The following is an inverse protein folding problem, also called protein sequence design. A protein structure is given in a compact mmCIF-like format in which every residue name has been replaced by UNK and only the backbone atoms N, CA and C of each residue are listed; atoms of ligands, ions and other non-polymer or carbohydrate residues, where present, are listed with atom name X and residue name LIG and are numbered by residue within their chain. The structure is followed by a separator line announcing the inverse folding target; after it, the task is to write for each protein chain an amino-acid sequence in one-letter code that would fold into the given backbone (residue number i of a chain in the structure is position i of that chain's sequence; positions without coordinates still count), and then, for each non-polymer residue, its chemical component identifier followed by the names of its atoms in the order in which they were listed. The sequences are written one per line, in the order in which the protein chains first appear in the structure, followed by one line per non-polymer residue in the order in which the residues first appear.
data_IF_810742508757
#
_entry.id   IF_810742508757
#
_cell.length_a   1.000
_cell.length_b   1.000
_cell.length_c   1.000
_cell.angle_alpha   90.00
_cell.angle_beta   90.00
_cell.angle_gamma   90.00
#
_symmetry.space_group_name_H-M   'P 1'
#
loop_
_entity.id
_entity.type
_entity.pdbx_description
1 polymer ?
#
# COMPACT_ATOMS: atom_id res chain seq x y z
N UNK A 1 -15.62 -30.37 -19.67
CA UNK A 1 -15.34 -28.78 -19.26
C UNK A 1 -16.20 -28.40 -18.52
N UNK A 2 -17.59 -28.45 -18.91
CA UNK A 2 -18.56 -28.25 -18.12
C UNK A 2 -18.48 -28.14 -16.30
N UNK A 3 -18.18 -29.62 -16.22
CA UNK A 3 -18.13 -29.79 -14.94
C UNK A 3 -16.80 -29.29 -14.01
N UNK A 4 -15.78 -29.16 -14.66
CA UNK A 4 -14.55 -28.41 -14.33
C UNK A 4 -14.94 -27.15 -14.13
N UNK A 5 -15.34 -26.23 -15.00
CA UNK A 5 -16.03 -25.20 -15.27
C UNK A 5 -17.23 -24.79 -13.66
N UNK A 6 -17.91 -25.50 -13.73
CA UNK A 6 -18.87 -25.25 -12.56
C UNK A 6 -17.85 -25.43 -11.38
N UNK A 7 -17.30 -26.47 -10.90
CA UNK A 7 -16.40 -26.64 -9.84
C UNK A 7 -15.71 -25.38 -9.38
N UNK A 8 -15.18 -25.01 -10.78
CA UNK A 8 -14.04 -23.83 -10.40
C UNK A 8 -14.87 -22.14 -10.19
N UNK A 9 -16.14 -22.23 -10.45
CA UNK A 9 -16.58 -21.36 -10.21
C UNK A 9 -17.31 -21.17 -8.11
N UNK A 10 -17.53 -22.08 -8.09
CA UNK A 10 -17.44 -22.57 -6.50
C UNK A 10 -16.34 -23.16 -5.90
N UNK A 11 -15.39 -22.64 -6.67
CA UNK A 11 -14.23 -22.39 -5.48
C UNK A 11 -13.91 -21.79 -4.46
N UNK A 12 -13.35 -22.56 -3.49
CA UNK A 12 -13.07 -22.33 -2.13
C UNK A 12 -11.56 -22.13 -1.29
N UNK A 13 -11.55 -21.94 -0.60
CA UNK A 13 -10.52 -23.02 0.46
C UNK A 13 -10.53 -23.83 1.01
N UNK A 14 -11.87 -24.80 1.04
CA UNK A 14 -11.90 -26.06 1.50
C UNK A 14 -11.70 -26.67 0.55
N UNK A 15 -10.91 -27.92 1.35
CA UNK A 15 -10.71 -29.05 1.23
C UNK A 15 -10.85 -29.59 -0.05
N UNK A 16 -12.40 -29.82 -0.13
CA UNK A 16 -13.21 -30.76 -0.90
C UNK A 16 -13.36 -30.05 -2.37
N UNK A 17 -13.50 -28.61 -2.19
CA UNK A 17 -13.71 -28.05 -3.47
C UNK A 17 -12.40 -27.75 -4.04
N UNK A 18 -11.00 -27.64 -3.45
CA UNK A 18 -9.55 -27.86 -4.03
C UNK A 18 -9.46 -28.92 -4.89
N UNK A 19 -10.09 -30.06 -4.30
CA UNK A 19 -9.82 -31.41 -4.57
C UNK A 19 -10.89 -31.77 -5.62
N UNK A 20 -12.01 -31.18 -6.01
CA UNK A 20 -13.17 -30.97 -7.09
C UNK A 20 -12.33 -30.57 -7.93
N UNK A 21 -12.10 -29.52 -8.10
CA UNK A 21 -11.14 -28.82 -9.36
C UNK A 21 -10.34 -29.46 -9.76
N UNK A 22 -8.81 -30.09 -9.05
CA UNK A 22 -7.81 -29.96 -9.00
C UNK A 22 -7.61 -31.85 -9.56
N UNK A 23 -8.93 -32.61 -9.33
CA UNK A 23 -9.39 -33.88 -10.08
C UNK A 23 -9.93 -34.23 -11.20
N UNK A 24 -10.60 -32.72 -11.64
CA UNK A 24 -10.96 -32.72 -12.88
C UNK A 24 -9.69 -32.27 -13.92
N UNK A 25 -8.62 -31.66 -13.18
CA UNK A 25 -7.23 -31.52 -13.98
C UNK A 25 -6.29 -32.62 -14.06
N UNK A 26 -6.07 -33.21 -12.92
CA UNK A 26 -5.84 -34.84 -12.95
C UNK A 26 -6.24 -35.44 -13.90
N UNK A 27 -7.54 -35.84 -13.83
CA UNK A 27 -8.40 -36.75 -15.11
C UNK A 27 -7.81 -36.51 -16.50
N UNK A 28 -7.70 -35.11 -16.88
CA UNK A 28 -7.04 -34.60 -18.17
C UNK A 28 -5.68 -35.22 -18.36
N UNK A 29 -4.41 -35.04 -17.13
CA UNK A 29 -3.16 -35.60 -17.15
C UNK A 29 -3.33 -36.89 -17.60
N UNK A 30 -4.22 -37.73 -16.30
CA UNK A 30 -4.05 -39.20 -17.14
C UNK A 30 -4.32 -39.49 -18.42
N UNK A 31 -5.35 -38.85 -19.03
CA UNK A 31 -6.04 -39.10 -20.33
C UNK A 31 -4.44 -38.29 -21.56
N UNK A 32 -3.95 -37.67 -21.02
CA UNK A 32 -2.75 -36.70 -21.74
C UNK A 32 -3.44 -36.11 -23.07
N UNK A 33 -4.48 -35.24 -22.63
CA UNK A 33 -4.84 -34.59 -23.89
C UNK A 33 -4.28 -32.90 -23.73
N UNK A 34 -3.36 -32.81 -23.99
CA UNK A 34 -2.53 -31.26 -24.57
C UNK A 34 -3.37 -29.93 -24.64
N UNK A 35 -4.26 -30.17 -25.13
CA UNK A 35 -5.57 -29.15 -25.71
C UNK A 35 -6.26 -28.76 -24.69
N UNK A 36 -6.82 -29.76 -24.01
CA UNK A 36 -7.81 -29.91 -22.88
C UNK A 36 -7.08 -29.24 -21.38
N UNK A 37 -5.77 -29.65 -21.30
CA UNK A 37 -5.12 -29.46 -20.29
C UNK A 37 -4.48 -27.41 -20.21
N UNK A 38 -4.30 -27.26 -21.49
CA UNK A 38 -4.14 -25.84 -21.79
C UNK A 38 -5.49 -25.21 -21.57
N UNK A 39 -6.89 -25.59 -22.26
CA UNK A 39 -7.97 -25.03 -22.01
C UNK A 39 -8.40 -25.11 -20.60
N UNK A 40 -7.86 -25.53 -19.76
CA UNK A 40 -8.35 -25.59 -18.05
C UNK A 40 -7.35 -24.50 -17.51
N UNK A 41 -6.33 -24.88 -18.22
CA UNK A 41 -4.90 -23.61 -17.11
C UNK A 41 -5.48 -22.11 -17.75
N UNK A 42 -5.98 -21.56 -18.86
CA UNK A 42 -6.27 -20.83 -19.34
C UNK A 42 -7.29 -20.41 -19.04
N UNK A 43 -8.78 -21.49 -18.34
CA UNK A 43 -9.88 -21.29 -17.85
C UNK A 43 -9.99 -20.65 -16.24
N UNK A 44 -8.12 -21.36 -15.37
CA UNK A 44 -8.31 -21.18 -14.20
C UNK A 44 -7.71 -19.91 -14.12
N UNK A 45 -6.57 -19.50 -14.78
CA UNK A 45 -5.63 -18.44 -14.65
C UNK A 45 -6.83 -17.33 -15.27
N UNK A 46 -7.81 -17.13 -15.71
CA UNK A 46 -9.21 -16.27 -16.23
C UNK A 46 -9.91 -15.98 -15.20
N UNK A 47 -10.21 -17.18 -14.55
CA UNK A 47 -11.43 -17.24 -13.17
C UNK A 47 -10.66 -16.57 -12.63
N UNK A 48 -9.53 -16.68 -11.73
CA UNK A 48 -8.82 -16.05 -10.83
C UNK A 48 -8.48 -14.13 -11.42
N UNK A 49 -7.87 -14.20 -12.66
CA UNK A 49 -7.99 -12.66 -13.00
C UNK A 49 -9.50 -11.86 -12.84
N UNK A 50 -10.44 -12.50 -13.10
CA UNK A 50 -12.35 -11.90 -13.17
C UNK A 50 -12.56 -12.35 -11.76
N UNK A 51 -11.84 -12.92 -10.77
CA UNK A 51 -12.47 -13.03 -9.24
C UNK A 51 -12.51 -11.67 -8.48
N UNK A 52 -13.82 -11.50 -7.47
CA UNK A 52 -13.76 -9.80 -6.87
C UNK A 52 -12.21 -10.30 -5.51
N UNK A 53 -12.21 -8.92 -4.96
CA UNK A 53 -11.68 -9.12 -3.56
C UNK A 53 -11.95 -9.81 -2.39
N UNK A 54 -13.24 -10.13 -2.82
CA UNK A 54 -13.97 -11.01 -1.79
C UNK A 54 -13.66 -12.70 -1.80
N UNK A 55 -13.40 -13.03 -3.00
CA UNK A 55 -13.01 -14.02 -3.00
C UNK A 55 -12.14 -14.66 -3.05
N UNK A 56 -11.87 -16.14 -2.09
CA UNK A 56 -10.79 -16.56 -1.08
C UNK A 56 -9.76 -17.14 -2.58
N UNK A 57 -9.01 -15.96 -2.94
CA UNK A 57 -8.24 -16.28 -4.12
C UNK A 57 -7.15 -17.16 -3.72
N UNK A 58 -6.60 -17.82 -2.84
CA UNK A 58 -5.60 -18.14 -2.37
C UNK A 58 -6.15 -19.79 -2.82
N UNK A 59 -7.27 -20.07 -2.39
CA UNK A 59 -7.52 -21.38 -3.27
C UNK A 59 -7.02 -21.58 -4.76
N UNK A 60 -7.09 -20.80 -5.28
CA UNK A 60 -6.78 -20.69 -6.93
C UNK A 60 -5.16 -21.62 -6.93
N UNK A 61 -4.57 -20.97 -5.89
CA UNK A 61 -3.02 -21.75 -5.71
C UNK A 61 -3.05 -23.03 -5.02
N UNK A 62 -3.93 -22.99 -3.88
CA UNK A 62 -4.08 -24.25 -3.48
C UNK A 62 -4.46 -25.65 -4.77
N UNK A 63 -5.41 -25.09 -5.69
CA UNK A 63 -5.34 -26.15 -6.76
C UNK A 63 -4.29 -26.16 -7.15
N UNK A 64 -3.40 -24.98 -7.50
CA UNK A 64 -2.60 -25.35 -8.24
C UNK A 64 -1.04 -26.45 -7.81
N UNK A 65 -1.28 -25.48 -6.22
CA UNK A 65 -0.27 -27.17 -5.59
C UNK A 65 -0.75 -28.22 -5.67
N UNK A 66 -2.05 -28.80 -5.26
CA UNK A 66 -2.87 -30.11 -5.29
C UNK A 66 -2.22 -30.40 -6.60
N UNK A 67 -2.46 -30.16 -7.69
CA UNK A 67 -2.11 -30.70 -8.90
C UNK A 67 -0.62 -31.02 -9.48
N UNK A 68 0.20 -29.70 -8.77
CA UNK A 68 1.77 -30.10 -9.12
C UNK A 68 2.38 -31.59 -8.16
N UNK A 69 1.86 -31.37 -7.13
CA UNK A 69 1.99 -32.38 -5.96
C UNK A 69 1.64 -34.01 -6.18
N UNK A 70 0.54 -34.12 -6.80
CA UNK A 70 -0.06 -35.24 -7.42
C UNK A 70 1.16 -35.90 -8.70
N UNK A 71 0.93 -34.74 -9.66
CA UNK A 71 1.72 -35.31 -10.85
C UNK A 71 3.08 -35.19 -10.63
N UNK A 72 3.68 -34.63 -10.03
CA UNK A 72 5.63 -34.90 -9.56
C UNK A 72 5.82 -35.72 -8.58
N UNK A 73 5.28 -36.15 -7.16
CA UNK A 73 5.25 -37.10 -6.35
C UNK A 73 4.57 -38.22 -6.15
N UNK A 74 2.73 -38.57 -6.97
CA UNK A 74 1.67 -39.51 -7.23
C UNK A 74 2.50 -40.48 -7.52
N UNK A 75 1.58 -41.66 -7.33
CA UNK A 75 1.97 -42.99 -8.04
C UNK A 75 2.20 -42.69 -9.46
N UNK A 76 3.33 -43.40 -9.83
CA UNK A 76 3.34 -43.30 -11.37
C UNK A 76 2.61 -44.54 -12.07
N UNK A 77 1.50 -44.04 -12.14
CA UNK A 77 0.41 -44.74 -13.08
C UNK A 77 0.96 -44.92 -14.72
N UNK A 78 1.63 -43.91 -14.78
CA UNK A 78 1.65 -43.59 -16.16
C UNK A 78 2.81 -42.78 -16.53
N UNK A 79 3.61 -42.99 -17.04
CA UNK A 79 5.09 -42.08 -17.16
C UNK A 79 4.63 -41.34 -18.60
N UNK A 80 3.70 -40.69 -18.47
CA UNK A 80 3.31 -39.64 -19.58
C UNK A 80 3.79 -38.28 -19.02
N UNK A 81 4.53 -37.12 -19.90
CA UNK A 81 5.10 -36.03 -19.28
C UNK A 81 3.88 -35.41 -18.62
N UNK A 82 4.43 -34.78 -17.68
CA UNK A 82 3.30 -33.81 -16.86
C UNK A 82 3.30 -32.54 -17.62
N UNK A 83 2.05 -32.39 -17.89
CA UNK A 83 1.76 -31.78 -18.68
C UNK A 83 1.08 -30.13 -17.87
N UNK A 84 0.44 -30.20 -16.92
CA UNK A 84 0.65 -29.22 -16.03
C UNK A 84 1.32 -28.12 -15.15
N UNK A 85 2.69 -29.12 -14.99
CA UNK A 85 4.01 -28.27 -14.29
C UNK A 85 4.34 -27.08 -15.57
N UNK A 86 4.40 -27.62 -16.67
CA UNK A 86 4.54 -26.47 -17.82
C UNK A 86 3.69 -25.44 -18.01
N UNK A 87 2.56 -25.95 -17.87
CA UNK A 87 1.29 -24.88 -18.27
C UNK A 87 1.16 -23.76 -16.85
N UNK A 88 1.53 -24.60 -15.60
CA UNK A 88 1.31 -23.73 -14.58
C UNK A 88 2.53 -22.16 -14.65
N UNK A 89 3.60 -22.58 -15.08
CA UNK A 89 5.02 -22.20 -14.75
C UNK A 89 4.73 -20.83 -15.55
N UNK A 90 3.71 -21.02 -16.72
CA UNK A 90 3.59 -19.57 -17.71
C UNK A 90 2.62 -18.42 -16.60
N UNK A 91 2.05 -19.20 -15.89
CA UNK A 91 0.67 -18.19 -15.21
C UNK A 91 1.26 -18.19 -13.63
N UNK A 92 2.15 -18.65 -13.21
CA UNK A 92 2.74 -18.80 -11.55
C UNK A 92 2.93 -17.66 -11.16
N UNK A 93 3.76 -16.85 -11.51
CA UNK A 93 3.76 -15.30 -11.07
C UNK A 93 3.27 -14.35 -11.03
N UNK A 94 2.65 -14.57 -12.39
CA UNK A 94 0.97 -13.86 -12.40
C UNK A 94 0.00 -14.24 -11.48
N UNK A 95 -0.41 -15.22 -11.06
CA UNK A 95 -1.10 -15.43 -9.85
C UNK A 95 -0.70 -15.42 -8.78
N UNK A 96 0.45 -15.39 -8.17
CA UNK A 96 0.79 -15.02 -7.03
C UNK A 96 0.76 -13.92 -6.94
N UNK A 97 1.25 -12.76 -7.62
CA UNK A 97 0.95 -11.08 -7.84
C UNK A 97 -0.56 -11.15 -7.59
N UNK A 98 -1.46 -11.71 -8.41
CA UNK A 98 -3.03 -11.40 -8.15
C UNK A 98 -3.71 -12.14 -6.61
N UNK A 99 -2.87 -12.95 -6.20
CA UNK A 99 -3.42 -13.31 -4.55
C UNK A 99 -2.91 -12.42 -3.29
N UNK A 100 -0.99 -11.95 -3.59
CA UNK A 100 -0.61 -11.49 -2.31
C UNK A 100 -1.07 -9.69 -2.16
N UNK A 101 -2.74 -9.75 -1.80
CA UNK A 101 -3.61 -8.58 -2.09
C UNK A 101 -3.99 -8.13 -0.04
N UNK A 102 -3.89 -9.13 0.68
CA UNK A 102 -4.05 -9.41 2.27
C UNK A 102 -2.66 -9.84 2.70
N UNK A 103 -2.18 -9.25 3.83
CA UNK A 103 -1.20 -9.82 4.58
C UNK A 103 -1.26 -11.18 5.31
N UNK A 104 -2.72 -11.70 5.07
CA UNK A 104 -2.80 -13.16 5.29
C UNK A 104 -2.89 -13.97 4.12
N UNK A 105 -3.33 -13.64 3.12
CA UNK A 105 -2.88 -13.87 2.04
C UNK A 105 -0.94 -14.02 1.28
N UNK A 106 -0.48 -12.81 1.75
CA UNK A 106 1.06 -13.16 1.34
C UNK A 106 1.17 -13.98 2.67
N UNK A 107 1.11 -14.17 4.17
CA UNK A 107 1.68 -15.21 4.44
C UNK A 107 1.33 -16.85 3.75
N UNK A 108 0.27 -17.12 3.64
CA UNK A 108 -0.13 -18.45 3.19
C UNK A 108 0.63 -18.74 1.61
N UNK A 109 1.12 -17.43 0.82
CA UNK A 109 1.68 -17.65 -0.36
C UNK A 109 3.05 -18.06 -0.12
N UNK A 110 3.69 -16.96 0.91
CA UNK A 110 4.95 -17.40 1.25
C UNK A 110 5.27 -18.79 1.56
N UNK A 111 4.64 -19.60 2.23
CA UNK A 111 4.61 -20.74 3.17
C UNK A 111 4.04 -21.39 1.56
N UNK A 112 3.68 -21.35 0.82
CA UNK A 112 3.32 -22.22 -0.44
C UNK A 112 4.99 -21.78 -0.94
N UNK A 113 5.72 -20.91 -1.47
CA UNK A 113 6.73 -20.50 -1.89
C UNK A 113 7.79 -21.39 -0.92
N UNK A 114 8.03 -21.69 0.00
CA UNK A 114 8.96 -22.08 0.97
C UNK A 114 8.85 -24.02 0.79
N UNK A 115 7.09 -24.25 0.77
CA UNK A 115 7.09 -25.77 0.63
C UNK A 115 7.61 -26.47 -1.01
N UNK A 116 7.41 -25.50 -2.35
CA UNK A 116 7.75 -26.02 -3.27
C UNK A 116 9.56 -25.39 -3.58
N UNK A 117 10.05 -24.65 -2.75
CA UNK A 117 11.37 -24.80 -2.76
C UNK A 117 11.78 -26.09 -1.79
N UNK A 118 11.57 -26.49 -0.69
CA UNK A 118 12.12 -27.45 0.29
C UNK A 118 11.86 -28.83 -0.91
N UNK A 119 10.57 -28.88 -1.66
CA UNK A 119 10.03 -29.94 -2.17
C UNK A 119 10.99 -30.11 -3.49
N UNK A 120 11.75 -28.59 -3.86
CA UNK A 120 12.31 -28.73 -5.08
C UNK A 120 11.28 -29.00 -6.58
N UNK A 121 9.95 -28.39 -5.85
CA UNK A 121 9.08 -28.76 -7.21
C UNK A 121 10.08 -27.22 -8.60
N UNK A 122 10.43 -26.61 -8.06
CA UNK A 122 10.60 -25.30 -8.70
C UNK A 122 12.20 -24.75 -8.54
N UNK A 123 12.76 -24.46 -9.28
CA UNK A 123 14.38 -24.13 -8.87
C UNK A 123 13.98 -22.67 -8.34
N UNK A 124 15.47 -22.46 -7.39
CA UNK A 124 15.46 -21.03 -6.95
C UNK A 124 15.30 -19.75 -7.51
N UNK A 125 15.72 -19.65 -8.82
CA UNK A 125 15.33 -18.88 -9.96
C UNK A 125 14.03 -18.38 -10.22
N UNK A 126 13.22 -19.43 -10.22
CA UNK A 126 11.90 -19.39 -10.52
C UNK A 126 10.85 -19.65 -9.01
N UNK A 127 11.38 -19.68 -8.29
CA UNK A 127 11.10 -19.35 -6.76
C UNK A 127 11.01 -17.46 -6.67
N UNK A 128 12.25 -17.23 -6.81
CA UNK A 128 12.81 -15.92 -6.43
C UNK A 128 12.25 -15.08 -7.08
N UNK A 129 11.91 -15.26 -8.27
CA UNK A 129 10.13 -14.45 -9.20
C UNK A 129 9.75 -14.42 -8.81
N UNK A 130 8.70 -15.56 -8.32
CA UNK A 130 7.54 -15.60 -7.56
C UNK A 130 7.71 -15.09 -6.30
N UNK A 131 8.68 -14.91 -5.47
CA UNK A 131 8.90 -14.32 -4.30
C UNK A 131 8.71 -12.99 -4.26
N UNK A 132 9.37 -12.23 -5.53
CA UNK A 132 9.34 -10.99 -5.49
C UNK A 132 8.07 -10.54 -5.62
N UNK A 133 7.18 -11.18 -6.20
CA UNK A 133 5.79 -10.68 -6.32
C UNK A 133 4.73 -10.50 -5.36
N UNK A 134 5.28 -11.31 -4.25
CA UNK A 134 5.01 -11.15 -2.76
C UNK A 134 5.05 -10.13 -1.70
N UNK A 135 6.04 -8.95 -2.05
CA UNK A 135 5.99 -8.05 -1.64
C UNK A 135 7.02 -8.37 -0.41
N UNK A 136 7.26 -9.31 0.06
CA UNK A 136 7.70 -9.93 1.74
C UNK A 136 9.38 -9.83 1.45
N UNK A 137 10.11 -9.84 2.56
CA UNK A 137 11.42 -9.30 2.79
C UNK A 137 11.98 -11.00 2.14
N UNK A 138 13.58 -10.75 1.53
CA UNK A 138 13.77 -12.22 0.89
C UNK A 138 14.51 -13.44 1.85
N UNK A 139 14.05 -14.22 2.14
CA UNK A 139 14.55 -15.27 3.14
C UNK A 139 15.62 -15.88 2.39
N UNK A 140 16.43 -16.20 3.68
CA UNK A 140 17.78 -16.48 3.32
C UNK A 140 18.48 -17.66 2.30
N UNK A 141 17.46 -18.91 1.99
CA UNK A 141 17.41 -19.45 1.34
C UNK A 141 17.59 -19.12 -0.40
N UNK A 142 17.43 -17.91 -0.55
CA UNK A 142 17.06 -17.07 -1.87
C UNK A 142 18.17 -16.23 -2.10
N UNK A 143 18.95 -15.92 -1.22
CA UNK A 143 20.08 -14.84 -0.86
C UNK A 143 21.00 -14.95 -2.21
N UNK A 144 21.33 -16.30 -2.17
CA UNK A 144 22.68 -16.84 -2.86
C UNK A 144 22.02 -16.42 -4.76
N UNK A 145 20.76 -17.46 -5.17
CA UNK A 145 19.88 -16.79 -5.80
C UNK A 145 20.06 -15.49 -6.59
N UNK A 146 19.74 -14.46 -5.86
CA UNK A 146 19.50 -12.94 -5.83
C UNK A 146 20.83 -12.40 -6.42
N UNK A 147 22.15 -12.73 -5.59
CA UNK A 147 23.23 -12.72 -6.28
C UNK A 147 23.89 -13.09 -7.00
N UNK A 148 23.57 -14.37 -7.86
CA UNK A 148 23.46 -14.97 -9.11
C UNK A 148 22.81 -14.49 -10.45
N UNK A 149 21.66 -13.68 -9.94
CA UNK A 149 21.11 -13.33 -11.05
C UNK A 149 21.35 -11.59 -11.27
N UNK A 150 22.69 -10.98 -10.60
CA UNK A 150 23.16 -9.92 -10.75
C UNK A 150 24.14 -9.24 -11.43
N UNK A 151 24.66 -10.79 -12.31
CA UNK A 151 25.58 -10.60 -13.36
C UNK A 151 25.49 -10.22 -14.81
N UNK A 152 24.51 -9.45 -14.99
CA UNK A 152 24.36 -9.43 -16.54
C UNK A 152 23.66 -7.86 -16.75
N UNK A 153 24.56 -6.65 -16.10
CA UNK A 153 24.58 -5.07 -16.90
C UNK A 153 25.65 -4.78 -16.14
N UNK A 154 26.20 -4.77 -17.56
CA UNK A 154 27.63 -3.68 -17.37
C UNK A 154 28.14 -2.79 -16.44
N UNK A 155 29.12 -1.95 -16.32
CA UNK A 155 30.11 -2.50 -16.17
C UNK A 155 31.42 -1.18 -15.20
N UNK A 156 32.26 -1.91 -14.86
CA UNK A 156 33.48 -1.06 -14.47
C UNK A 156 33.38 0.46 -15.03
N UNK A 157 33.77 1.45 -14.52
CA UNK A 157 34.00 2.47 -14.72
C UNK A 157 35.56 2.64 -13.88
N UNK A 158 36.56 2.23 -14.53
CA UNK A 158 37.98 2.35 -14.24
C UNK A 158 38.28 3.61 -13.73
N UNK A 159 39.18 4.07 -13.16
CA UNK A 159 40.18 4.97 -12.09
C UNK A 159 40.71 6.04 -13.55
N UNK A 160 40.19 6.42 -13.97
CA UNK A 160 40.88 7.84 -14.54
C UNK A 160 40.66 9.04 -14.19
N UNK A 161 41.54 9.90 -13.95
CA UNK A 161 42.09 11.26 -13.09
C UNK A 161 41.55 12.20 -14.67
N UNK A 162 40.54 12.46 -14.56
CA UNK A 162 39.92 14.21 -15.21
C UNK A 162 39.43 15.03 -14.62
N UNK A 163 40.16 16.15 -14.40
CA UNK A 163 40.08 17.61 -13.98
C UNK A 163 38.90 17.88 -14.83
N UNK A 164 37.80 18.38 -14.73
CA UNK A 164 37.14 18.91 -15.76
C UNK A 164 35.80 19.65 -14.45
N UNK A 165 35.55 21.03 -14.16
CA UNK A 165 34.82 21.48 -13.89
C UNK A 165 33.46 20.64 -13.71
N UNK A 166 32.71 20.18 -12.80
CA UNK A 166 31.70 19.78 -12.38
C UNK A 166 30.15 20.83 -12.50
N UNK A 167 29.79 21.13 -13.57
CA UNK A 167 28.43 21.55 -13.36
C UNK A 167 27.35 20.67 -12.55
N UNK A 168 26.43 21.55 -11.80
CA UNK A 168 25.56 20.09 -10.89
C UNK A 168 25.07 19.66 -12.16
N UNK A 169 24.07 18.43 -11.73
CA UNK A 169 23.64 17.50 -12.66
C UNK A 169 22.13 18.06 -11.81
N UNK A 170 21.19 17.82 -12.72
CA UNK A 170 19.94 18.30 -12.22
C UNK A 170 19.33 17.16 -11.83
N UNK A 171 18.22 17.93 -11.26
CA UNK A 171 18.05 17.16 -9.47
C UNK A 171 16.65 16.11 -10.40
N UNK A 172 16.32 15.43 -11.72
CA UNK A 172 16.12 14.53 -11.88
C UNK A 172 17.03 12.81 -11.71
N UNK A 173 18.10 13.22 -12.16
CA UNK A 173 19.20 12.17 -11.92
C UNK A 173 19.56 11.29 -10.58
N UNK A 174 19.23 12.02 -9.72
CA UNK A 174 19.31 11.43 -8.05
C UNK A 174 18.08 10.98 -7.64
N UNK A 175 16.63 11.15 -8.09
CA UNK A 175 15.56 10.53 -8.11
C UNK A 175 15.96 9.23 -8.53
N UNK A 176 15.90 9.17 -9.56
CA UNK A 176 16.42 7.58 -10.20
C UNK A 176 17.49 6.41 -9.69
N UNK A 177 18.20 7.34 -9.37
CA UNK A 177 19.34 6.05 -8.40
C UNK A 177 18.90 6.19 -6.66
N UNK A 178 18.21 6.48 -6.18
CA UNK A 178 17.10 6.58 -5.21
C UNK A 178 16.09 5.82 -5.39
N UNK A 179 15.66 5.38 -6.27
CA UNK A 179 14.25 4.78 -6.42
C UNK A 179 14.75 3.29 -6.20
N UNK A 180 15.67 2.87 -7.02
CA UNK A 180 16.19 1.58 -6.25
C UNK A 180 16.51 1.21 -4.56
N UNK A 181 17.01 1.87 -3.69
CA UNK A 181 17.24 1.98 -2.29
C UNK A 181 15.54 1.95 -1.87
N UNK A 182 14.69 2.25 -2.54
CA UNK A 182 13.42 2.78 -1.51
C UNK A 182 12.93 1.05 -0.94
N UNK A 183 12.74 0.44 0.10
CA UNK A 183 12.09 -0.75 0.88
C UNK A 183 11.06 -0.73 -0.04
N UNK A 184 9.67 0.00 -0.96
CA UNK A 184 8.95 -0.63 -1.30
C UNK A 184 8.67 -0.11 -2.92
N UNK A 185 9.03 -1.38 -3.57
CA UNK A 185 8.96 -1.05 -4.99
C UNK A 185 7.21 -0.76 -5.22
N UNK A 186 6.56 0.50 -5.61
CA UNK A 186 5.34 0.67 -6.25
C UNK A 186 4.31 -0.58 -6.91
N UNK A 187 4.30 -1.81 -6.77
CA UNK A 187 3.45 -2.53 -7.42
C UNK A 187 2.30 -2.41 -8.00
N UNK A 188 1.88 -2.45 -9.82
CA UNK A 188 1.19 -2.17 -10.70
C UNK A 188 -0.21 -1.76 -9.78
N UNK A 189 -1.01 -0.41 -10.66
CA UNK A 189 -2.07 -0.31 -10.12
C UNK A 189 -3.11 -1.23 -9.54
N UNK A 190 -3.95 -0.71 -8.93
CA UNK A 190 -4.99 -1.28 -8.91
C UNK A 190 -6.44 -1.08 -9.14
N UNK A 191 -7.24 -1.86 -10.27
CA UNK A 191 -8.65 -1.55 -10.94
C UNK A 191 -9.45 -0.49 -9.73
N UNK A 192 -9.51 -0.70 -8.42
CA UNK A 192 -10.19 -0.29 -7.58
C UNK A 192 -9.47 1.09 -7.06
N UNK A 193 -9.68 2.73 -7.68
CA UNK A 193 -9.00 4.05 -7.84
C UNK A 193 -9.16 4.09 -6.26
N UNK A 194 -9.71 3.77 -5.37
CA UNK A 194 -9.32 4.38 -4.06
C UNK A 194 -8.18 3.60 -3.47
N UNK A 195 -8.10 2.28 -3.87
CA UNK A 195 -7.03 1.05 -3.69
C UNK A 195 -6.01 1.59 -4.12
N UNK A 196 -6.05 2.25 -5.22
CA UNK A 196 -4.53 2.61 -5.73
C UNK A 196 -4.15 3.89 -5.14
N UNK A 197 -4.45 4.70 -4.98
CA UNK A 197 -4.10 6.00 -4.10
C UNK A 197 -4.18 5.73 -2.84
N UNK A 198 -4.21 4.57 -2.23
CA UNK A 198 -3.83 4.26 -0.49
C UNK A 198 -2.66 3.92 -1.12
N UNK A 199 -2.42 2.63 -1.97
CA UNK A 199 -1.04 2.22 -1.95
C UNK A 199 -0.20 2.92 -2.49
N UNK A 200 -0.10 4.02 -3.49
CA UNK A 200 0.54 5.22 -3.18
C UNK A 200 0.56 5.88 -2.25
N UNK A 201 -0.01 6.06 -1.16
CA UNK A 201 0.33 7.07 0.10
C UNK A 201 0.88 6.29 1.10
N UNK A 202 0.26 4.88 0.75
CA UNK A 202 1.20 4.00 1.41
C UNK A 202 2.63 3.99 1.17
N UNK A 203 2.94 3.61 -0.08
CA UNK A 203 4.80 3.94 -0.65
C UNK A 203 5.00 5.59 -0.08
N UNK A 204 4.70 6.28 -0.45
CA UNK A 204 5.27 7.58 -0.29
C UNK A 204 5.62 7.97 1.45
N UNK A 205 4.66 7.52 2.78
CA UNK A 205 4.76 7.19 3.48
C UNK A 205 5.71 6.16 4.52
N UNK A 206 6.05 5.37 3.87
CA UNK A 206 7.17 4.47 3.81
C UNK A 206 8.44 4.97 3.41
N UNK A 207 8.76 5.49 2.34
CA UNK A 207 9.66 5.81 1.58
C UNK A 207 10.29 7.23 2.62
N UNK A 208 9.26 8.60 3.23
CA UNK A 208 9.30 9.16 3.83
C UNK A 208 9.91 8.95 5.39
N UNK A 209 9.72 7.59 5.97
CA UNK A 209 10.15 7.22 7.20
C UNK A 209 11.40 6.70 6.68
N UNK A 210 11.50 5.83 5.90
CA UNK A 210 13.15 5.39 5.53
C UNK A 210 13.84 6.63 5.12
N UNK A 211 13.52 7.57 4.41
CA UNK A 211 14.76 8.78 4.65
C UNK A 211 14.90 9.68 5.80
N UNK A 212 13.58 9.82 6.49
CA UNK A 212 13.76 10.27 8.21
C UNK A 212 14.99 9.64 8.56
N UNK A 213 15.35 8.70 8.67
CA UNK A 213 15.97 7.70 9.22
C UNK A 213 17.73 7.48 8.86
N UNK A 214 17.44 7.47 7.11
CA UNK A 214 18.57 7.41 6.51
C UNK A 214 19.52 9.25 7.03
N UNK A 215 18.36 10.16 7.34
CA UNK A 215 19.00 11.52 6.72
C UNK A 215 19.48 11.67 8.99
N UNK A 216 19.02 10.84 9.60
CA UNK A 216 19.45 10.89 10.73
C UNK A 216 20.58 10.44 11.01
N UNK A 217 20.77 8.87 10.48
CA UNK A 217 21.73 8.50 11.04
C UNK A 217 22.47 9.22 10.27
N UNK A 218 23.00 9.62 8.85
CA UNK A 218 24.24 10.69 8.18
C UNK A 218 24.53 11.50 8.76
N UNK A 219 23.43 12.69 9.65
CA UNK A 219 23.46 13.42 10.39
C UNK A 219 24.16 13.30 11.54
N UNK A 220 23.61 12.19 12.44
CA UNK A 220 24.75 12.07 13.57
C UNK A 220 26.04 11.74 13.26
N UNK A 221 26.54 11.34 11.96
CA UNK A 221 27.47 10.45 11.60
C UNK A 221 28.52 11.92 11.23
N UNK A 222 27.95 13.09 10.79
CA UNK A 222 28.52 13.94 10.33
C UNK A 222 28.77 15.11 11.61
N UNK A 223 27.98 14.99 12.47
CA UNK A 223 27.89 15.70 13.92
C UNK A 223 29.44 15.36 14.60
N UNK A 224 29.29 13.93 14.87
CA UNK A 224 30.32 13.15 15.64
C UNK A 224 31.46 13.45 14.99
N UNK A 225 31.37 13.50 13.33
CA UNK A 225 33.36 13.66 12.97
C UNK A 225 33.39 15.29 13.17
N UNK A 226 32.72 16.11 13.04
CA UNK A 226 32.95 17.48 13.01
C UNK A 226 33.12 17.80 14.14
N UNK A 227 32.36 17.05 15.03
CA UNK A 227 32.53 17.73 16.51
C UNK A 227 33.73 17.54 17.46
N UNK A 228 34.65 16.32 16.99
CA UNK A 228 35.87 15.71 16.98
C UNK A 228 36.77 16.63 16.39
N UNK A 229 36.30 16.69 15.04
CA UNK A 229 37.93 17.58 14.99
C UNK A 229 37.44 19.30 14.89
N UNK A 230 36.88 19.83 14.63
CA UNK A 230 36.66 21.44 14.76
C UNK A 230 36.15 22.12 16.40
N UNK A 231 36.45 22.87 17.00
CA UNK A 231 35.15 23.01 18.39
C UNK A 231 35.34 24.46 17.65
N UNK A 232 35.44 25.48 16.90
CA UNK A 232 35.61 26.73 16.54
C UNK A 232 35.91 27.12 15.21
N UNK A 233 35.12 27.88 14.59
CA UNK A 233 34.94 28.26 13.06
C UNK A 233 35.79 28.53 12.58
N UNK A 234 37.28 28.93 13.48
CA UNK A 234 38.23 29.64 12.92
C UNK A 234 39.20 28.42 12.48
N UNK A 235 38.88 26.58 12.95
CA UNK A 235 39.43 25.45 13.07
C UNK A 235 39.27 24.94 11.58
N UNK A 236 38.24 25.39 11.02
CA UNK A 236 37.66 24.98 9.80
C UNK A 236 37.96 25.55 8.38
N UNK A 237 38.56 27.01 8.70
CA UNK A 237 39.41 27.78 7.61
C UNK A 237 40.36 27.38 7.66
N UNK A 238 41.29 27.13 9.00
CA UNK A 238 42.71 26.92 8.73
C UNK A 238 42.93 25.17 8.42
N UNK A 239 41.92 24.17 8.17
CA UNK A 239 42.25 22.88 7.87
C UNK A 239 42.14 23.08 6.48
N UNK A 240 43.21 22.95 5.77
CA UNK A 240 43.68 23.02 4.45
C UNK A 240 43.75 21.28 4.07
N UNK A 241 43.54 20.49 4.72
CA UNK A 241 43.12 19.06 4.65
C UNK A 241 42.18 18.46 3.15
N UNK A 242 42.20 17.45 2.89
CA UNK A 242 41.22 16.54 2.30
C UNK A 242 39.69 16.47 3.04
N UNK A 243 39.88 16.62 4.51
CA UNK A 243 37.97 16.09 5.22
C UNK A 243 37.47 17.64 5.42
N UNK A 244 38.00 18.99 5.48
CA UNK A 244 36.80 19.55 5.16
C UNK A 244 36.12 19.50 4.18
N UNK A 245 36.41 19.22 2.88
CA UNK A 245 36.10 19.03 1.61
C UNK A 245 35.33 17.84 1.44
N UNK A 246 35.56 16.85 2.31
CA UNK A 246 34.82 16.02 2.53
C UNK A 246 33.57 15.92 3.38
N UNK A 247 33.90 16.60 4.20
CA UNK A 247 32.63 17.01 5.19
C UNK A 247 31.29 17.74 4.64
N UNK A 248 32.15 19.21 4.04
CA UNK A 248 31.00 19.50 2.90
C UNK A 248 30.01 18.42 1.71
N UNK A 249 31.13 17.49 1.55
CA UNK A 249 30.04 16.85 0.38
C UNK A 249 29.27 15.68 1.22
N UNK A 250 29.50 14.93 2.63
CA UNK A 250 28.96 14.54 3.04
C UNK A 250 27.49 15.61 3.92
N UNK A 251 27.63 16.66 3.98
CA UNK A 251 26.60 17.83 4.29
C UNK A 251 25.72 18.34 3.21
N UNK A 252 26.12 18.40 1.87
CA UNK A 252 25.63 18.12 0.63
C UNK A 252 24.46 17.14 0.47
N UNK A 253 24.96 15.81 0.55
CA UNK A 253 24.25 14.61 0.73
C UNK A 253 23.40 14.21 1.56
N UNK A 254 23.65 14.73 2.68
CA UNK A 254 22.07 15.21 3.12
C UNK A 254 21.43 15.81 3.07
N UNK A 255 21.68 17.08 2.64
CA UNK A 255 20.58 17.70 1.86
C UNK A 255 19.73 17.75 0.66
N UNK A 256 20.65 16.38 0.09
CA UNK A 256 19.89 15.78 -1.26
C UNK A 256 18.55 14.92 -0.61
N UNK A 257 19.12 14.57 0.25
CA UNK A 257 17.95 13.37 1.13
C UNK A 257 16.76 14.11 1.35
N UNK A 258 17.13 15.11 2.50
CA UNK A 258 16.01 16.09 2.54
C UNK A 258 14.95 16.71 1.53
N UNK A 259 15.37 17.00 0.33
CA UNK A 259 14.99 17.44 -0.71
C UNK A 259 14.00 16.54 -1.06
N UNK A 260 14.83 14.84 -1.37
CA UNK A 260 14.17 14.16 -1.99
C UNK A 260 12.95 13.46 -1.15
N UNK A 261 13.21 13.63 0.28
CA UNK A 261 12.20 13.92 1.72
C UNK A 261 10.73 14.26 1.13
N UNK A 262 10.86 15.58 1.48
CA UNK A 262 10.24 16.75 0.93
C UNK A 262 9.57 16.86 -0.07
N UNK A 263 9.49 16.52 -1.58
CA UNK A 263 9.15 15.98 -2.64
C UNK A 263 8.02 14.94 -2.50
N UNK A 264 8.32 13.53 -1.13
CA UNK A 264 7.26 12.30 -1.49
C UNK A 264 6.53 12.91 -0.35
N UNK A 265 6.83 13.81 0.69
CA UNK A 265 5.86 15.04 1.67
C UNK A 265 4.93 16.06 1.05
N UNK A 266 5.30 16.18 -0.17
CA UNK A 266 4.14 17.46 -0.64
C UNK A 266 2.98 16.35 -1.53
N UNK A 267 3.85 15.74 -2.28
CA UNK A 267 2.87 14.55 -3.06
C UNK A 267 1.71 13.77 -2.10
N UNK A 268 1.86 13.55 -0.91
CA UNK A 268 1.25 13.32 -0.12
C UNK A 268 -0.39 14.18 0.16
N UNK A 269 -0.18 15.07 -0.41
CA UNK A 269 -1.08 16.11 -0.01
C UNK A 269 -2.39 15.85 -1.13
N UNK A 270 -1.61 16.03 -2.29
CA UNK A 270 -2.28 15.56 -3.87
C UNK A 270 -3.16 14.07 -3.65
N UNK A 271 -2.34 13.25 -3.32
CA UNK A 271 -2.77 11.82 -2.85
C UNK A 271 -3.85 11.83 -2.01
N UNK A 272 -3.99 12.79 -0.61
CA UNK A 272 -4.89 12.49 0.05
C UNK A 272 -6.26 13.70 -0.58
N UNK A 273 -6.37 14.55 -1.30
CA UNK A 273 -7.11 15.12 -2.51
C UNK A 273 -7.75 14.15 -3.38
N UNK A 274 -6.88 13.19 -4.17
CA UNK A 274 -7.11 12.42 -5.09
C UNK A 274 -8.12 11.09 -4.30
N UNK A 275 -7.77 10.31 -3.23
CA UNK A 275 -8.49 9.71 -2.33
C UNK A 275 -9.88 9.89 -2.03
N UNK A 276 -10.05 11.71 -1.51
CA UNK A 276 -11.48 11.79 -1.63
C UNK A 276 -12.38 11.56 -2.83
N UNK A 277 -11.29 12.05 -3.40
CA UNK A 277 -12.60 12.32 -5.32
C UNK A 277 -12.71 10.83 -5.66
N UNK A 278 -11.78 9.60 -5.24
CA UNK A 278 -11.92 7.98 -5.79
C UNK A 278 -13.18 7.45 -4.49
N UNK A 279 -13.09 8.36 -3.63
CA UNK A 279 -14.13 7.62 -2.52
C UNK A 279 -15.62 7.88 -3.05
N UNK A 280 -15.33 9.20 -3.53
CA UNK A 280 -17.13 9.88 -3.85
C UNK A 280 -17.38 9.31 -5.24
N UNK A 281 -16.59 9.11 -5.99
CA UNK A 281 -16.71 8.58 -7.49
C UNK A 281 -17.37 6.87 -7.41
N UNK A 282 -16.54 6.25 -6.20
CA UNK A 282 -17.36 5.04 -6.04
C UNK A 282 -18.57 5.26 -5.33
N UNK A 283 -18.86 5.83 -4.48
CA UNK A 283 -20.47 5.77 -3.68
C UNK A 283 -21.13 5.83 -4.88
N UNK A 284 -21.00 7.14 -5.80
CA UNK A 284 -21.87 7.31 -6.65
C UNK A 284 -21.88 6.21 -7.82
N UNK A 285 -21.07 5.45 -8.20
CA UNK A 285 -20.99 4.17 -9.01
C UNK A 285 -21.65 2.79 -8.31
N UNK A 286 -21.63 3.04 -7.00
CA UNK A 286 -22.61 1.73 -6.26
C UNK A 286 -23.94 2.12 -6.43
N UNK A 287 -24.29 3.58 -5.75
CA UNK A 287 -25.70 4.02 -5.84
C UNK A 287 -26.68 3.70 -7.19
N UNK A 288 -25.69 3.74 -8.45
CA UNK A 288 -25.99 3.63 -9.61
C UNK A 288 -26.15 2.29 -10.18
N UNK A 289 -25.15 1.26 -9.93
CA UNK A 289 -25.64 0.50 -9.74
C UNK A 289 -26.58 -0.34 -9.11
N UNK A 290 -26.60 -0.13 -7.54
CA UNK A 290 -28.03 -0.80 -7.07
C UNK A 290 -29.32 -0.18 -7.35
N UNK A 291 -29.40 0.96 -8.10
CA UNK A 291 -30.52 1.30 -9.01
C UNK A 291 -30.91 0.94 -10.21
N UNK A 292 -29.69 0.16 -11.02
CA UNK A 292 -29.83 -0.69 -12.17
C UNK A 292 -30.14 -1.95 -11.46
N UNK A 293 -29.78 -3.06 -10.60
CA UNK A 293 -30.62 -4.10 -9.87
C UNK A 293 -31.88 -3.63 -9.68
N UNK A 294 -31.98 -2.93 -8.89
CA UNK A 294 -33.56 -2.57 -8.95
C UNK A 294 -34.55 -2.03 -9.93
N UNK A 295 -33.96 -1.91 -10.97
CA UNK A 295 -34.64 -1.62 -12.27
C UNK A 295 -34.93 -3.13 -12.90
N UNK A 296 -34.03 -3.96 -12.96
CA UNK A 296 -33.59 -5.33 -13.48
C UNK A 296 -34.61 -6.44 -13.04
N UNK A 297 -34.99 -6.08 -10.82
CA UNK A 297 -35.81 -6.65 -10.41
C UNK A 297 -37.04 -5.91 -11.00
N UNK A 298 -37.48 -5.19 -11.36
CA UNK A 298 -38.54 -4.30 -11.21
C UNK A 298 -39.22 -5.18 -12.80
N UNK A 299 -38.05 -5.04 -14.06
CA UNK A 299 -38.50 -5.63 -15.13
C UNK A 299 -38.83 -7.62 -14.83
N UNK A 300 -38.20 -8.12 -14.16
CA UNK A 300 -38.75 -9.25 -13.88
C UNK A 300 -39.79 -9.50 -13.20
N UNK A 301 -40.26 -8.81 -12.58
CA UNK A 301 -41.34 -8.85 -11.80
C UNK A 301 -42.24 -8.75 -12.47
N UNK A 302 -42.06 -7.49 -13.79
CA UNK A 302 -43.46 -7.34 -14.57
C UNK A 302 -43.62 -8.71 -16.47
N UNK A 303 -42.24 -8.98 -16.01
CA UNK A 303 -41.96 -10.41 -17.16
C UNK A 303 -43.23 -11.55 -16.63
N UNK A 304 -42.92 -11.49 -14.96
CA UNK A 304 -43.81 -12.60 -14.55
C UNK A 304 -45.08 -12.68 -14.26
N UNK A 305 -45.70 -10.79 -14.04
CA UNK A 305 -46.73 -10.98 -14.62
C UNK A 305 -47.12 -10.83 -15.36
N UNK A 306 -46.41 -11.13 -16.82
CA UNK A 306 -47.03 -10.78 -17.66
C UNK A 306 -47.20 -11.94 -18.76
N UNK A 307 -45.96 -13.14 -18.12
CA UNK A 307 -46.25 -13.90 -18.91
C UNK A 307 -47.94 -15.06 -18.29
N UNK A 308 -48.64 -14.45 -17.24
CA UNK A 308 -49.61 -15.01 -16.39
C UNK A 308 -50.61 -14.72 -16.84
N UNK A 309 -51.98 -15.40 -17.54
CA UNK A 309 -53.10 -14.75 -17.78
C UNK A 309 -53.71 -14.42 -16.79
N UNK A 310 -53.47 -13.21 -15.90
CA UNK A 310 -53.66 -12.64 -14.72
C UNK A 310 -55.40 -12.55 -15.03
N UNK A 311 -56.28 -12.54 -15.53
CA UNK A 311 -57.97 -12.33 -15.40
C UNK A 311 -58.40 -14.03 -16.12
N UNK A 312 -57.71 -14.96 -16.37
CA UNK A 312 -58.28 -16.68 -16.04
C UNK A 312 -57.55 -17.23 -14.95
N UNK A 313 -56.43 -16.83 -14.39
CA UNK A 313 -55.61 -17.08 -13.33
C UNK A 313 -56.84 -16.74 -11.47
N UNK A 314 -57.00 -15.73 -11.90
CA UNK A 314 -57.70 -15.05 -10.76
C UNK A 314 -58.94 -15.27 -10.66
N UNK A 315 -59.73 -15.92 -11.97
CA UNK A 315 -60.89 -16.41 -11.69
C UNK A 315 -60.94 -17.79 -11.36
N UNK A 316 -59.98 -18.35 -11.54
CA UNK A 316 -59.66 -20.44 -11.04
C UNK A 316 -59.45 -20.39 -9.82
N UNK A 317 -58.63 -19.56 -9.08
CA UNK A 317 -57.93 -19.48 -7.85
C UNK A 317 -58.01 -18.43 -7.13
N UNK A 318 -59.02 -17.93 -6.70
CA UNK A 318 -59.26 -16.19 -6.27
C UNK A 318 -58.50 -16.96 -4.50
N UNK A 319 -58.68 -17.60 -3.63
CA UNK A 319 -57.99 -17.36 -2.66
C UNK A 319 -56.39 -17.82 -2.82
N UNK A 320 -55.72 -18.35 -3.54
CA UNK A 320 -54.14 -18.27 -3.48
C UNK A 320 -53.95 -16.92 -4.35
N UNK A 321 -54.75 -16.40 -5.28
CA UNK A 321 -54.14 -14.75 -5.61
C UNK A 321 -54.69 -13.77 -4.14
N UNK A 322 -55.53 -14.25 -3.35
CA UNK A 322 -55.75 -13.48 -2.07
C UNK A 322 -54.06 -12.98 -1.23
N UNK A 323 -53.48 -14.88 -0.78
CA UNK A 323 -52.96 -15.30 -0.25
C UNK A 323 -51.38 -14.87 -0.44
N UNK A 324 -51.11 -14.59 -1.68
CA UNK A 324 -50.01 -14.69 -2.76
C UNK A 324 -49.80 -13.14 -2.74
N UNK A 325 -51.44 -12.25 -2.92
CA UNK A 325 -51.04 -10.49 -2.69
C UNK A 325 -50.88 -10.27 -1.32
N UNK A 326 -51.45 -11.07 -0.07
CA UNK A 326 -51.15 -11.04 1.01
C UNK A 326 -49.37 -11.22 1.45
N UNK A 327 -48.50 -12.28 1.27
CA UNK A 327 -47.26 -12.49 1.25
C UNK A 327 -46.08 -11.66 0.26
N UNK A 328 -46.75 -11.15 -0.48
CA UNK A 328 -45.73 -10.04 -1.31
C UNK A 328 -45.93 -8.52 -0.54
N UNK A 329 -46.85 -8.28 0.24
CA UNK A 329 -47.18 -7.07 0.58
C UNK A 329 -46.73 -7.73 2.06
N UNK A 330 -46.46 -8.38 2.67
CA UNK A 330 -45.65 -9.00 4.15
C UNK A 330 -44.42 -8.92 3.37
N UNK A 331 -43.87 -9.12 2.19
CA UNK A 331 -42.21 -9.22 2.06
C UNK A 331 -42.61 -8.20 1.26
N UNK A 332 -42.99 -6.88 1.06
CA UNK A 332 -42.63 -5.28 1.27
C UNK A 332 -42.75 -5.10 2.23
N UNK A 333 -43.04 -4.92 3.32
CA UNK A 333 -43.49 -4.88 4.57
C UNK A 333 -41.98 -5.06 5.34
N UNK A 334 -41.46 -6.30 5.09
CA UNK A 334 -40.71 -6.84 5.33
C UNK A 334 -39.15 -6.04 5.04
N UNK A 335 -39.16 -5.91 3.97
CA UNK A 335 -38.01 -5.16 3.43
C UNK A 335 -37.72 -3.69 3.82
N UNK A 336 -38.98 -3.09 3.69
CA UNK A 336 -38.90 -1.38 4.05
C UNK A 336 -38.63 -1.52 5.71
N UNK A 337 -38.80 -2.40 6.72
CA UNK A 337 -38.74 -2.93 7.97
C UNK A 337 -36.99 -2.57 8.17
N UNK A 338 -36.81 -3.90 7.61
CA UNK A 338 -35.62 -4.40 7.00
C UNK A 338 -34.37 -2.68 6.80
N UNK A 339 -35.01 -2.20 5.72
CA UNK A 339 -33.82 -0.61 5.49
C UNK A 339 -34.08 0.22 6.19
N UNK A 340 -35.41 0.42 6.88
CA UNK A 340 -35.65 1.41 8.41
C UNK A 340 -34.32 0.92 8.91
N UNK A 341 -34.64 -0.25 9.83
CA UNK A 341 -32.99 -0.99 11.05
C UNK A 341 -32.19 -0.59 10.59
N UNK A 342 -31.55 -0.53 8.91
CA UNK A 342 -30.40 -0.30 8.49
C UNK A 342 -29.91 1.24 8.47
N UNK A 343 -30.83 2.01 8.50
CA UNK A 343 -30.99 3.19 8.56
C UNK A 343 -30.73 4.23 9.88
N UNK A 344 -31.29 3.48 10.60
CA UNK A 344 -31.44 3.91 12.35
C UNK A 344 -30.01 3.22 12.65
N UNK A 345 -29.64 2.48 12.04
CA UNK A 345 -28.27 1.35 12.47
C UNK A 345 -27.20 2.32 12.18
N UNK A 346 -26.97 2.94 10.88
CA UNK A 346 -25.97 3.92 10.38
C UNK A 346 -26.33 5.36 10.92
N UNK A 347 -27.36 5.76 11.58
CA UNK A 347 -27.60 7.28 11.78
C UNK A 347 -27.27 6.91 13.20
N UNK A 348 -26.93 5.69 14.18
CA UNK A 348 -26.57 5.23 15.37
C UNK A 348 -24.99 5.40 15.29
N UNK A 349 -24.41 4.59 14.16
CA UNK A 349 -22.76 4.52 13.81
C UNK A 349 -22.49 6.06 13.68
N UNK A 350 -23.10 6.85 13.05
CA UNK A 350 -22.65 8.06 12.90
C UNK A 350 -22.41 9.00 14.06
N UNK A 351 -23.33 8.87 15.07
CA UNK A 351 -23.61 9.31 16.08
C UNK A 351 -22.64 9.25 17.25
N UNK A 352 -21.94 7.84 17.21
CA UNK A 352 -21.14 7.23 17.86
C UNK A 352 -19.84 7.77 17.74
N UNK A 353 -19.77 7.75 16.11
CA UNK A 353 -18.75 8.26 15.45
C UNK A 353 -17.72 10.21 15.72
N UNK A 354 -19.27 10.54 15.69
CA UNK A 354 -18.89 11.90 16.17
C UNK A 354 -18.76 11.89 17.82
N UNK A 355 -19.36 11.25 18.44
CA UNK A 355 -19.04 11.28 20.25
C UNK A 355 -17.88 11.32 20.14
N UNK A 356 -16.84 9.76 19.44
CA UNK A 356 -15.56 9.33 19.52
C UNK A 356 -14.43 10.46 19.25
N UNK A 357 -14.99 11.02 17.74
CA UNK A 357 -14.13 12.03 17.35
C UNK A 357 -14.11 13.39 18.37
N UNK A 358 -15.07 13.55 19.33
CA UNK A 358 -15.09 14.84 20.06
C UNK A 358 -14.17 14.05 21.69
N UNK A 359 -14.76 12.91 21.77
CA UNK A 359 -13.52 12.44 22.53
C UNK A 359 -12.33 12.36 22.52
N UNK A 360 -11.81 11.81 21.03
CA UNK A 360 -10.40 12.11 20.55
C UNK A 360 -10.25 13.52 20.62
N UNK A 361 -10.48 14.10 20.53
CA UNK A 361 -10.29 16.27 20.43
C UNK A 361 -10.00 16.71 21.76
N UNK A 362 -11.21 15.88 22.75
CA UNK A 362 -10.53 16.36 24.05
C UNK A 362 -9.76 15.73 25.17
N UNK A 363 -9.57 14.64 24.36
CA UNK A 363 -7.96 13.81 25.00
C UNK A 363 -6.85 14.20 24.24
N UNK A 364 -6.84 14.63 23.10
CA UNK A 364 -5.62 15.78 22.81
C UNK A 364 -5.40 17.13 23.36
N UNK A 365 -6.41 17.40 23.64
CA UNK A 365 -6.49 18.70 24.19
C UNK A 365 -6.25 18.74 25.63
N UNK A 366 -6.43 17.34 26.05
CA UNK A 366 -5.86 17.66 27.55
C UNK A 366 -4.54 17.08 27.61
N UNK A 367 -3.79 16.34 26.63
CA UNK A 367 -2.51 15.36 27.02
C UNK A 367 -1.62 16.76 26.50
N UNK A 368 -2.37 17.72 25.20
CA UNK A 368 -1.33 18.91 25.44
C UNK A 368 -1.60 19.93 26.25
N UNK A 369 -1.97 20.05 27.02
CA UNK A 369 -2.75 21.00 28.81
C UNK A 369 -1.72 20.10 29.56
N UNK A 370 -1.53 19.19 29.72
CA UNK A 370 -0.76 18.35 30.61
C UNK A 370 0.73 18.16 30.29
N UNK A 371 1.32 18.13 28.86
CA UNK A 371 2.59 17.45 28.32
C UNK A 371 2.89 19.35 28.41
N UNK A 372 1.99 20.22 27.80
CA UNK A 372 2.83 22.00 28.24
C UNK A 372 2.84 22.87 30.03
N UNK A 373 1.56 21.89 30.64
CA UNK A 373 1.98 21.95 32.07
C UNK A 373 3.11 21.21 32.81
N UNK A 374 3.28 20.14 32.22
CA UNK A 374 4.60 19.55 33.02
C UNK A 374 6.00 19.92 32.61
N UNK A 375 6.29 20.14 30.91
CA UNK A 375 7.04 20.94 30.31
C UNK A 375 7.59 22.24 31.30
N UNK A 376 6.14 23.07 31.58
CA UNK A 376 6.45 24.19 32.61
C UNK A 376 6.93 24.08 33.53
N UNK A 377 6.78 23.26 34.25
CA UNK A 377 6.77 22.73 35.76
C UNK A 377 8.62 22.18 35.39
N UNK A 378 8.57 21.09 34.60
CA UNK A 378 9.87 20.69 34.56
C UNK A 378 11.03 21.91 34.11
N UNK A 379 10.75 22.99 33.27
CA UNK A 379 11.57 24.03 32.95
C UNK A 379 11.43 24.67 34.08
N UNK A 380 10.56 25.16 35.00
CA UNK A 380 10.48 25.49 36.45
C UNK A 380 11.38 25.32 37.41
N UNK A 381 11.83 23.44 37.04
CA UNK A 381 12.96 22.87 38.26
C UNK A 381 14.15 23.07 37.84
N UNK A 382 14.31 23.13 36.68
CA UNK A 382 15.61 23.27 36.07
C UNK A 382 16.11 24.35 36.24
N UNK A 383 14.94 25.74 36.52
CA UNK A 383 15.55 27.22 37.08
C UNK A 383 15.92 27.35 37.85
N UNK A 384 15.89 26.35 39.10
CA UNK A 384 15.90 26.80 40.93
C UNK A 384 16.68 25.75 41.07
N UNK A 385 18.19 25.54 39.85
CA UNK A 385 19.15 24.91 40.78
C UNK A 385 20.17 25.43 40.12
N UNK A 386 20.48 26.50 39.67
CA UNK A 386 21.44 27.59 39.25
C UNK A 386 21.61 28.20 40.36
N UNK A 387 23.35 28.77 40.79
CA UNK A 387 23.20 29.75 41.36
C UNK A 387 22.70 31.25 40.87
N UNK A 388 21.56 32.29 41.85
CA UNK A 388 21.68 33.50 41.60
C UNK A 388 22.34 33.83 41.10
N UNK A 389 23.03 34.27 39.71
CA UNK A 389 24.26 35.06 39.35
C UNK A 389 23.00 36.62 39.33
N UNK A 390 23.77 37.71 40.20
CA UNK A 390 22.59 38.76 40.06
C UNK A 390 22.75 38.86 38.70
N UNK A 391 20.76 39.82 38.67
CA UNK A 391 20.60 40.60 37.71
C UNK A 391 21.75 41.63 37.18
N UNK A 392 22.65 41.51 36.14
CA UNK A 392 23.13 42.28 35.19
C UNK A 392 22.00 42.67 34.04
N UNK A 393 21.22 43.85 34.23
CA UNK A 393 20.72 44.83 33.46
C UNK A 393 21.59 44.72 32.26
N UNK A 394 21.36 43.41 31.15
CA UNK A 394 21.65 43.62 29.93
C UNK A 394 20.90 44.43 28.97
N UNK A 395 20.92 45.82 28.73
CA UNK A 395 20.73 46.33 27.85
C UNK A 395 20.17 45.78 26.60
N UNK A 396 18.41 46.17 26.55
CA UNK A 396 17.45 45.80 24.95
C UNK A 396 18.28 46.26 23.86
N UNK A 397 19.78 46.44 23.60
CA UNK A 397 20.71 47.32 22.40
C UNK A 397 20.87 45.96 21.14
N UNK A 398 20.88 44.99 21.83
CA UNK A 398 21.35 43.69 20.50
C UNK A 398 20.58 42.70 20.48
N UNK A 399 19.41 42.72 20.70
CA UNK A 399 18.57 41.55 19.74
C UNK A 399 18.28 41.92 18.19
N UNK A 400 18.89 40.85 17.56
CA UNK A 400 19.38 40.99 16.09
C UNK A 400 17.90 40.09 15.55
N UNK A 401 17.33 40.31 14.45
CA UNK A 401 16.13 39.79 14.38
C UNK A 401 16.08 39.49 12.49
N UNK A 402 15.90 38.60 11.99
CA UNK A 402 16.16 38.18 10.72
C UNK A 402 15.24 39.33 9.80
N UNK A 403 15.70 39.70 8.64
CA UNK A 403 14.33 40.84 8.00
C UNK A 403 14.10 40.20 6.67
N UNK A 404 12.77 39.44 5.85
CA UNK A 404 12.79 38.40 5.23
C UNK A 404 13.43 39.61 3.99
N UNK A 405 13.14 40.96 4.20
CA UNK A 405 12.89 41.78 2.67
C UNK A 405 14.53 42.04 2.34
N UNK A 406 15.49 42.22 3.55
CA UNK A 406 16.60 42.59 2.87
C UNK A 406 17.84 41.24 3.08
N UNK A 407 16.86 40.07 3.44
CA UNK A 407 17.49 38.86 3.74
C UNK A 407 18.75 38.89 4.56
N UNK A 408 18.97 40.34 5.83
CA UNK A 408 19.94 40.07 6.87
C UNK A 408 19.46 40.44 8.25
N UNK A 409 20.62 39.88 8.95
CA UNK A 409 19.91 40.52 10.39
C UNK A 409 19.95 41.71 10.78
N UNK A 410 19.28 42.06 11.35
CA UNK A 410 19.01 44.15 11.57
C UNK A 410 18.57 43.94 13.20
N UNK A 411 19.20 44.89 13.95
CA UNK A 411 18.70 45.27 15.00
C UNK A 411 17.35 45.72 15.42
N UNK A 412 16.59 45.12 16.56
CA UNK A 412 14.95 45.10 16.65
C UNK A 412 14.67 47.05 16.50
N UNK A 413 15.20 47.53 17.37
CA UNK A 413 15.09 49.24 16.89
C UNK A 413 14.79 49.95 15.65
N UNK A 414 15.70 48.99 14.58
CA UNK A 414 15.68 49.54 13.65
C UNK A 414 14.35 49.33 12.02
N UNK A 415 13.70 48.25 13.01
CA UNK A 415 12.09 47.71 12.38
C UNK A 415 11.02 48.85 13.08
N UNK A 416 11.66 49.23 13.98
CA UNK A 416 10.24 49.92 14.82
C UNK A 416 10.30 51.65 14.05
N UNK A 417 11.49 52.20 13.54
CA UNK A 417 11.23 53.90 13.07
C UNK A 417 10.80 53.06 11.73
N UNK A 418 11.35 52.25 10.95
CA UNK A 418 11.15 52.20 9.15
C UNK A 418 9.27 51.88 9.20
N UNK A 419 8.44 51.23 10.23
CA UNK A 419 6.90 50.86 10.94
C UNK A 419 6.30 52.42 10.19
N UNK A 420 6.88 53.65 11.19
CA UNK A 420 6.19 54.82 11.18
C UNK A 420 6.49 56.14 9.87
N UNK A 421 7.26 55.62 9.09
CA UNK A 421 7.43 56.27 7.81
C UNK A 421 6.18 56.07 6.69
N UNK A 422 5.73 54.72 7.14
CA UNK A 422 4.97 54.12 5.82
C UNK A 422 3.45 54.49 6.09
N UNK A 423 3.06 54.86 7.19
CA UNK A 423 1.73 55.21 7.13
C UNK A 423 1.54 57.49 7.23
N UNK A 424 2.75 57.71 6.27
CA UNK A 424 2.47 59.21 6.06
C UNK A 424 2.70 58.99 4.46
N UNK A 425 2.72 58.38 3.62
CA UNK A 425 3.37 58.60 2.15
C UNK A 425 1.63 57.38 1.13
#
# INVERSE_FOLDING_TARGET
MDEFLADLRELDETQERVEAVSDGMLRVQRTGDPIKARMMAESWIQALRASDFQSERVAFLYVANHVLQKTLFGDPENGKTPLFVSLFSQYLEEAVALVCNSPMDRQNVTRLLELWHEKQVFTNTQVLKMWRCTGEDLPHFLENAASMNGIAGDKQGEMKNIDAKRELPDSHDAVDELHDELPIKLNSHSVNPVLDVLKKMDHHRAAVKFLDQKIKERHQVLLNDTIARYQTAADLVEDKSIASSQIRQRAEDCLRLVKVRNKFMSELGDLKEKLSEAVVDMIDYEEEAATKIEQKLEQCDEIDLGLMDLADHQKKFPEEWLRARFVSLERRKRREEIQRQKVEQIARLHQEAIAESAMHAMSLEADMNSNSASELQSLSGDLRDRPMEKDSKTDNENELVWNPIRKELVPLRSLNVDWEDWRDH
#
